data_IF_750627035319
#
_entry.id   IF_750627035319
#
_cell.length_a   1.000
_cell.length_b   1.000
_cell.length_c   1.000
_cell.angle_alpha   90.00
_cell.angle_beta   90.00
_cell.angle_gamma   90.00
#
_symmetry.space_group_name_H-M   'P 1'
#
loop_
_entity.id
_entity.type
_entity.pdbx_description
1 polymer ?
#
# COMPACT_ATOMS: atom_id res chain seq x y z
N UNK A 1 18.74 16.81 11.35
CA UNK A 1 18.31 15.54 11.99
C UNK A 1 16.54 15.81 12.59
N UNK A 2 16.02 16.82 12.69
CA UNK A 2 14.33 16.81 12.64
C UNK A 2 13.90 16.02 11.52
N UNK A 3 14.40 16.20 10.03
CA UNK A 3 13.68 15.21 8.88
C UNK A 3 14.02 14.02 8.70
N UNK A 4 15.02 13.22 9.82
CA UNK A 4 15.05 12.32 9.64
C UNK A 4 13.79 11.12 10.41
N UNK A 5 13.79 11.85 11.51
CA UNK A 5 12.59 11.45 12.55
C UNK A 5 10.99 11.25 12.20
N UNK A 6 10.76 11.83 10.94
CA UNK A 6 9.48 12.35 10.37
C UNK A 6 9.42 10.91 9.71
N UNK A 7 10.77 9.96 8.88
CA UNK A 7 10.63 9.34 8.16
C UNK A 7 10.70 7.97 9.18
N UNK A 8 10.84 7.89 10.15
CA UNK A 8 11.11 6.60 11.03
C UNK A 8 9.75 6.63 11.39
N UNK A 9 9.02 7.99 12.28
CA UNK A 9 7.91 7.29 12.41
C UNK A 9 6.50 7.08 12.00
N UNK A 10 6.77 7.15 10.58
CA UNK A 10 5.84 6.71 9.30
C UNK A 10 5.75 5.41 9.11
N UNK A 11 6.83 4.93 8.86
CA UNK A 11 7.68 3.20 8.89
C UNK A 11 6.64 2.22 10.28
N UNK A 12 7.42 2.66 11.18
CA UNK A 12 6.32 1.80 12.70
C UNK A 12 4.58 2.41 12.71
N UNK A 13 4.38 2.98 12.37
CA UNK A 13 2.88 3.36 12.34
C UNK A 13 2.13 2.35 11.00
N UNK A 14 2.80 1.84 10.30
CA UNK A 14 2.58 0.73 8.93
C UNK A 14 2.55 -0.05 9.72
N UNK A 15 3.84 -0.79 10.26
CA UNK A 15 4.08 -1.64 11.02
C UNK A 15 2.98 -2.14 11.56
N UNK A 16 2.88 -1.53 12.71
CA UNK A 16 1.42 -1.62 13.85
C UNK A 16 0.50 -1.96 13.45
N UNK A 17 -0.40 -0.95 12.75
CA UNK A 17 -1.40 -1.55 12.07
C UNK A 17 -1.72 -2.83 11.19
N UNK A 18 -0.43 -3.43 10.24
CA UNK A 18 -0.69 -4.62 9.80
C UNK A 18 -0.23 -5.68 10.99
N UNK A 19 -0.07 -6.12 11.70
CA UNK A 19 -0.02 -6.93 12.88
C UNK A 19 -1.12 -6.74 12.84
N UNK A 20 -1.96 -5.94 13.43
CA UNK A 20 -3.77 -6.02 14.38
C UNK A 20 -4.47 -6.69 13.51
N UNK A 21 -4.48 -6.42 12.01
CA UNK A 21 -5.49 -6.73 11.68
C UNK A 21 -5.02 -7.90 10.03
N UNK A 22 -4.04 -8.46 10.14
CA UNK A 22 -3.49 -9.62 9.85
C UNK A 22 -3.95 -11.03 10.70
N UNK A 23 -4.43 -10.73 11.47
CA UNK A 23 -5.15 -11.85 12.85
C UNK A 23 -6.54 -12.90 11.93
N UNK A 24 -6.53 -12.23 11.55
CA UNK A 24 -8.23 -12.46 10.88
C UNK A 24 -8.63 -13.10 9.62
N UNK A 25 -7.40 -13.08 8.86
CA UNK A 25 -7.71 -13.69 7.87
C UNK A 25 -7.44 -15.12 7.13
N UNK A 26 -7.27 -16.21 7.72
CA UNK A 26 -6.94 -17.38 7.57
C UNK A 26 -7.84 -18.36 6.40
N UNK A 27 -7.40 -18.39 4.95
CA UNK A 27 -7.89 -19.38 4.49
C UNK A 27 -7.01 -19.28 2.97
N UNK A 28 -6.31 -21.03 3.02
CA UNK A 28 -5.46 -20.94 1.53
C UNK A 28 -6.75 -21.31 0.14
N UNK A 29 -6.25 -20.31 -0.69
CA UNK A 29 -7.26 -20.58 -2.13
C UNK A 29 -5.99 -19.70 -2.85
N UNK A 30 -6.10 -19.99 -3.45
CA UNK A 30 -5.61 -19.01 -5.16
C UNK A 30 -5.87 -17.59 -4.70
N UNK A 31 -4.68 -16.59 -3.71
CA UNK A 31 -5.69 -15.70 -3.20
C UNK A 31 -5.80 -14.36 -4.18
N UNK A 32 -6.83 -14.23 -4.39
CA UNK A 32 -7.56 -13.10 -5.19
C UNK A 32 -7.11 -11.95 -3.96
N UNK A 33 -6.11 -10.81 -4.68
CA UNK A 33 -5.57 -10.07 -4.18
C UNK A 33 -6.53 -8.79 -3.94
N UNK A 34 -6.82 -8.56 -2.90
CA UNK A 34 -8.35 -7.56 -2.70
C UNK A 34 -7.52 -6.56 -1.50
N UNK A 35 -7.06 -6.78 -0.63
CA UNK A 35 -6.33 -6.37 0.35
C UNK A 35 -4.67 -6.22 0.58
N UNK A 36 -3.99 -5.30 1.25
CA UNK A 36 -2.64 -5.19 1.13
C UNK A 36 -2.14 -6.61 1.74
N UNK A 37 -2.77 -7.12 2.80
CA UNK A 37 -3.14 -8.22 3.38
C UNK A 37 -2.20 -9.24 2.24
N UNK A 38 -3.46 -9.63 1.48
CA UNK A 38 -3.27 -10.63 0.72
C UNK A 38 -2.29 -11.03 -0.44
N UNK A 39 -1.58 -9.81 -0.40
CA UNK A 39 -0.06 -10.00 -1.26
C UNK A 39 0.96 -10.24 -0.48
N UNK A 40 1.20 -10.07 0.62
CA UNK A 40 1.93 -10.24 1.69
C UNK A 40 1.67 -12.18 1.84
N UNK A 41 0.56 -12.63 1.91
CA UNK A 41 -0.01 -14.18 2.38
C UNK A 41 0.71 -14.74 1.12
N UNK A 42 -0.06 -14.07 -0.30
CA UNK A 42 0.08 -14.81 -1.18
C UNK A 42 1.87 -14.93 -2.14
N UNK A 43 2.68 -14.10 -1.65
CA UNK A 43 4.40 -13.67 -2.26
C UNK A 43 4.97 -14.71 -1.56
N UNK A 44 4.21 -15.68 -0.12
CA UNK A 44 4.86 -16.69 0.32
C UNK A 44 4.59 -18.43 -0.23
N UNK A 45 4.03 -18.54 -1.00
CA UNK A 45 3.22 -19.13 -1.80
C UNK A 45 3.17 -18.90 -3.46
N UNK A 46 3.14 -18.03 -4.01
CA UNK A 46 3.17 -17.88 -5.17
C UNK A 46 3.73 -16.32 -5.80
N UNK A 47 3.99 -15.93 -7.30
CA UNK A 47 3.84 -15.07 -7.91
C UNK A 47 3.14 -14.01 -7.56
N UNK A 48 3.47 -11.98 -7.46
CA UNK A 48 2.38 -11.38 -7.24
C UNK A 48 2.48 -10.71 -8.41
N UNK A 49 1.49 -10.31 -9.39
CA UNK A 49 1.61 -9.47 -10.23
C UNK A 49 1.63 -7.66 -9.99
N UNK A 50 1.79 -7.47 -10.88
CA UNK A 50 1.48 -5.90 -10.58
C UNK A 50 0.48 -5.23 -10.68
N UNK A 51 -0.23 -5.61 -11.41
CA UNK A 51 -1.88 -5.31 -10.96
C UNK A 51 -2.50 -5.66 -9.97
N UNK A 52 -2.07 -6.24 -9.38
CA UNK A 52 -2.00 -7.00 -7.90
C UNK A 52 -1.85 -6.48 -6.77
N UNK A 53 -0.59 -5.67 -6.99
CA UNK A 53 0.20 -4.99 -6.06
C UNK A 53 -0.44 -3.58 -6.11
N UNK A 54 -0.92 -3.11 -7.39
CA UNK A 54 -1.59 -1.64 -7.63
C UNK A 54 -3.00 -2.06 -6.87
N UNK A 55 -3.62 -2.83 -6.73
CA UNK A 55 -4.91 -3.02 -6.05
C UNK A 55 -4.81 -3.11 -4.76
N UNK A 56 -3.68 -3.73 -4.02
CA UNK A 56 -3.77 -4.09 -2.87
C UNK A 56 -2.89 -2.88 -2.09
N UNK A 57 -2.29 -1.97 -2.91
CA UNK A 57 -1.44 -0.56 -2.20
C UNK A 57 -3.20 0.54 -2.54
N UNK A 58 -3.77 0.45 -3.70
CA UNK A 58 -4.94 1.40 -3.78
C UNK A 58 -5.84 1.46 -2.52
N UNK A 59 -6.10 -0.27 -2.36
CA UNK A 59 -7.03 -0.71 -0.95
C UNK A 59 -6.77 0.12 0.30
N UNK A 60 -5.39 -0.02 0.81
CA UNK A 60 -4.61 0.52 1.74
C UNK A 60 -4.07 2.44 1.61
N UNK A 61 -4.31 2.63 0.71
CA UNK A 61 -4.47 4.16 0.22
C UNK A 61 -5.94 4.93 0.83
N UNK A 62 -6.78 4.45 0.86
CA UNK A 62 -8.12 4.98 0.38
C UNK A 62 -8.04 4.28 1.83
N UNK A 63 -8.03 3.44 2.56
CA UNK A 63 -8.00 2.99 3.91
C UNK A 63 -7.51 4.01 4.65
N UNK A 64 -5.98 4.65 4.52
CA UNK A 64 -5.87 5.67 4.95
C UNK A 64 -6.31 7.18 4.96
N UNK A 65 -6.78 7.04 3.43
CA UNK A 65 -7.78 8.23 3.55
C UNK A 65 -8.74 8.95 3.93
N UNK A 66 -9.34 7.43 4.21
CA UNK A 66 -10.89 7.59 5.00
C UNK A 66 -10.49 7.34 6.69
N UNK A 67 -9.47 7.29 7.26
CA UNK A 67 -9.06 7.94 8.43
C UNK A 67 -8.89 9.13 8.93
N UNK A 68 -9.62 9.99 9.63
CA UNK A 68 -9.71 10.99 10.31
C UNK A 68 -8.14 11.47 10.79
N UNK A 69 -8.60 10.91 11.83
CA UNK A 69 -7.16 11.01 12.72
C UNK A 69 -5.84 10.92 12.11
N UNK A 70 -5.53 9.76 11.04
CA UNK A 70 -4.06 9.67 10.55
C UNK A 70 -4.62 10.94 9.86
N UNK A 71 -5.01 11.67 8.73
CA UNK A 71 -5.30 12.93 7.55
C UNK A 71 -5.08 13.69 8.57
N UNK A 72 -6.06 13.93 9.74
CA UNK A 72 -5.36 15.33 10.41
C UNK A 72 -3.97 15.11 10.99
N UNK A 73 -3.13 13.78 11.62
CA UNK A 73 -2.03 14.10 12.40
C UNK A 73 -0.98 14.42 10.62
N UNK A 74 -1.53 14.04 9.19
CA UNK A 74 -0.51 14.36 8.61
C UNK A 74 -0.92 15.80 7.57
N UNK A 75 -1.56 16.97 8.67
CA UNK A 75 -2.24 17.93 8.19
C UNK A 75 -3.30 18.00 6.76
N UNK A 76 -3.75 16.56 6.42
CA UNK A 76 -4.70 16.81 5.33
C UNK A 76 -6.05 16.83 6.27
N UNK A 77 -7.36 16.56 4.58
CA UNK A 77 -8.59 16.36 5.30
C UNK A 77 -8.29 14.89 4.85
N UNK A 78 -9.91 14.37 5.04
CA UNK A 78 -10.09 13.18 4.01
C UNK A 78 -10.92 13.71 3.13
N UNK A 79 -10.74 14.69 2.62
CA UNK A 79 -11.59 15.02 1.13
C UNK A 79 -10.24 15.45 0.51
N UNK A 80 -8.97 15.74 0.96
CA UNK A 80 -7.98 16.46 0.35
C UNK A 80 -7.20 15.07 -0.41
N UNK A 81 -7.55 14.27 0.58
CA UNK A 81 -6.77 13.12 0.20
C UNK A 81 -7.39 12.25 -0.71
N UNK A 82 -8.63 11.84 -0.58
CA UNK A 82 -9.52 11.46 -1.47
C UNK A 82 -9.55 12.08 -3.41
N UNK A 83 -9.32 13.67 -3.15
CA UNK A 83 -8.78 14.12 -4.13
C UNK A 83 -7.70 14.31 -4.97
N UNK A 84 -6.06 14.14 -4.09
CA UNK A 84 -4.97 13.58 -4.48
C UNK A 84 -5.06 12.82 -4.80
N UNK A 85 -5.50 11.19 -4.15
CA UNK A 85 -5.37 9.77 -4.94
C UNK A 85 -6.36 9.78 -6.02
N UNK A 86 -7.61 10.12 -6.45
CA UNK A 86 -8.26 9.99 -7.47
C UNK A 86 -7.45 11.04 -8.78
N UNK A 87 -7.02 12.10 -8.67
CA UNK A 87 -6.02 12.84 -9.18
C UNK A 87 -4.76 11.78 -10.19
N UNK A 88 -4.15 11.46 -8.96
CA UNK A 88 -2.93 10.28 -9.48
C UNK A 88 -2.83 9.45 -9.71
N UNK A 89 -3.66 8.56 -9.16
CA UNK A 89 -3.81 6.74 -9.10
C UNK A 89 -3.15 6.17 -10.09
N UNK A 90 -4.04 6.93 -11.41
CA UNK A 90 -3.91 6.27 -13.03
C UNK A 90 -2.44 6.72 -13.35
N UNK A 91 -1.73 7.55 -13.18
CA UNK A 91 -0.31 8.54 -13.77
C UNK A 91 0.52 7.33 -12.82
N UNK A 92 0.37 7.24 -11.88
CA UNK A 92 0.84 6.64 -10.21
C UNK A 92 1.38 4.96 -10.82
N UNK A 93 0.22 4.55 -11.27
CA UNK A 93 -0.39 3.21 -11.96
C UNK A 93 0.11 3.25 -13.17
N UNK A 94 -0.09 4.09 -14.01
CA UNK A 94 0.89 3.64 -15.46
C UNK A 94 2.52 3.90 -15.12
N UNK A 95 2.96 4.64 -14.33
CA UNK A 95 4.20 4.24 -14.51
C UNK A 95 4.92 3.54 -13.44
N UNK A 96 4.03 2.45 -12.59
CA UNK A 96 4.57 1.44 -12.12
C UNK A 96 4.52 0.47 -12.97
N UNK A 97 3.32 0.01 -14.03
CA UNK A 97 3.61 -0.85 -14.96
C UNK A 97 4.26 -0.44 -15.77
N UNK A 98 4.62 0.43 -16.69
CA UNK A 98 5.51 0.73 -17.65
C UNK A 98 7.35 0.57 -16.99
N UNK A 99 7.51 0.42 -15.71
CA UNK A 99 8.49 0.33 -15.18
C UNK A 99 8.68 -1.06 -14.14
N UNK A 100 8.18 -1.61 -14.53
CA UNK A 100 8.31 -2.81 -13.40
C UNK A 100 7.80 -4.14 -13.97
N UNK A 101 8.60 -5.34 -13.47
CA UNK A 101 7.95 -6.66 -14.16
C UNK A 101 6.50 -6.92 -13.78
N UNK A 102 6.39 -7.60 -14.71
CA UNK A 102 5.10 -8.05 -14.62
C UNK A 102 4.49 -9.18 -13.45
N UNK A 103 5.54 -9.88 -13.17
CA UNK A 103 5.32 -10.73 -11.77
C UNK A 103 6.55 -10.54 -11.18
N UNK A 104 6.26 -10.78 -9.67
CA UNK A 104 7.45 -10.97 -8.58
C UNK A 104 7.37 -11.64 -7.71
N UNK A 105 8.23 -12.26 -7.29
CA UNK A 105 8.51 -13.79 -6.30
C UNK A 105 9.33 -13.23 -4.64
N UNK A 106 9.58 -11.90 -5.06
CA UNK A 106 10.69 -11.51 -4.12
C UNK A 106 9.16 -9.86 -3.24
N UNK A 107 9.46 -10.85 -1.95
CA UNK A 107 8.63 -9.60 -0.93
C UNK A 107 9.30 -8.73 -0.63
N UNK A 108 10.48 -8.12 -0.87
CA UNK A 108 11.14 -6.81 -0.26
C UNK A 108 10.89 -6.15 -1.44
N UNK A 109 10.98 -6.38 -2.62
CA UNK A 109 10.56 -5.94 -4.07
C UNK A 109 9.11 -5.51 -4.11
N UNK A 110 8.48 -6.23 -3.80
CA UNK A 110 6.88 -6.37 -3.58
C UNK A 110 6.83 -5.17 -2.86
N UNK A 111 7.21 -5.01 -1.47
CA UNK A 111 6.94 -4.33 -0.45
C UNK A 111 7.40 -2.80 -0.83
N UNK A 112 8.93 -2.52 -1.91
CA UNK A 112 9.33 -1.33 -2.32
C UNK A 112 7.61 -1.37 -3.41
N UNK A 113 7.71 -1.47 -4.12
CA UNK A 113 6.87 -1.35 -5.28
C UNK A 113 5.20 -0.82 -4.33
N UNK A 114 4.89 -1.10 -4.25
CA UNK A 114 3.46 -0.84 -2.79
C UNK A 114 3.79 0.34 -2.24
N UNK A 115 5.07 0.62 -1.59
CA UNK A 115 5.25 1.75 -1.00
C UNK A 115 5.02 2.98 -1.80
N UNK A 116 5.96 2.72 -3.20
CA UNK A 116 6.57 3.55 -4.24
C UNK A 116 5.22 3.88 -4.54
N UNK A 117 3.41 3.14 -5.03
CA UNK A 117 2.55 3.30 -5.47
C UNK A 117 1.80 4.33 -4.29
N UNK A 118 2.15 3.92 -2.66
CA UNK A 118 1.28 4.45 -1.87
C UNK A 118 1.55 6.37 -1.90
N UNK A 119 3.49 6.32 -1.89
CA UNK A 119 3.56 8.07 -1.67
C UNK A 119 3.54 8.37 -2.98
N UNK A 120 2.94 7.69 -4.47
CA UNK A 120 2.28 8.52 -5.28
C UNK A 120 1.17 9.02 -5.05
N UNK A 121 0.27 8.09 -4.77
CA UNK A 121 -1.16 8.91 -4.39
C UNK A 121 -1.80 9.29 -3.57
N UNK A 122 -0.76 9.64 -2.32
CA UNK A 122 -0.96 10.07 -0.90
C UNK A 122 -0.45 11.36 -0.91
#
# INVERSE_FOLDING_TARGET
>A
MKKMIILIASVISIGYYLNAKASQSSFKKETEVKTFSDIYYKIETSSVSIDEIIIGATEFALTMCADRSYQEALGNTVQSCNHHFKMTKDRCASYLIKNSQRFYKDKTKVTLLTERFINCVS
#
